data_IF_947864982340
#
_entry.id   IF_947864982340
#
_cell.length_a   1.000
_cell.length_b   1.000
_cell.length_c   1.000
_cell.angle_alpha   90.00
_cell.angle_beta   90.00
_cell.angle_gamma   90.00
#
_symmetry.space_group_name_H-M   'P 1'
#
loop_
_entity.id
_entity.type
_entity.pdbx_description
1 polymer ?
#
# COMPACT_ATOMS: atom_id res chain seq x y z
N UNK A 1 63.42 -18.57 -19.64
CA UNK A 1 62.91 -19.23 -18.46
C UNK A 1 61.18 -19.16 -18.75
N UNK A 2 60.65 -20.38 -18.79
CA UNK A 2 59.65 -20.83 -19.29
C UNK A 2 58.91 -20.73 -18.29
N UNK A 3 57.36 -20.01 -18.42
CA UNK A 3 56.35 -19.94 -17.23
C UNK A 3 55.28 -20.43 -18.30
N UNK A 4 55.34 -21.92 -17.19
CA UNK A 4 54.17 -22.69 -17.57
C UNK A 4 53.10 -22.44 -17.02
N UNK A 5 52.20 -21.96 -17.50
CA UNK A 5 50.66 -21.66 -17.08
C UNK A 5 49.86 -23.33 -16.81
N UNK A 6 49.93 -23.10 -15.42
CA UNK A 6 48.98 -24.44 -14.78
C UNK A 6 47.92 -23.67 -15.11
N UNK A 7 46.58 -24.83 -15.49
CA UNK A 7 45.31 -24.24 -15.46
C UNK A 7 45.04 -25.52 -14.77
N UNK A 8 44.20 -25.24 -13.57
CA UNK A 8 43.25 -24.86 -12.60
C UNK A 8 42.21 -26.40 -13.02
N UNK A 9 42.54 -27.23 -12.41
CA UNK A 9 41.44 -28.14 -13.31
C UNK A 9 40.28 -28.19 -12.54
N UNK A 10 39.83 -27.41 -11.97
CA UNK A 10 37.99 -27.00 -11.65
C UNK A 10 37.06 -26.75 -12.36
N UNK A 11 37.73 -26.14 -13.61
CA UNK A 11 37.08 -25.30 -15.06
C UNK A 11 36.12 -26.20 -16.09
N UNK A 12 36.76 -27.69 -15.96
CA UNK A 12 36.34 -28.94 -16.59
C UNK A 12 35.53 -29.94 -16.16
N UNK A 13 34.95 -29.55 -15.01
CA UNK A 13 33.88 -30.20 -14.28
C UNK A 13 32.32 -29.82 -14.81
N UNK A 14 32.44 -28.31 -14.48
CA UNK A 14 31.02 -27.61 -14.53
C UNK A 14 30.50 -27.72 -16.23
N UNK A 15 32.08 -27.61 -16.93
CA UNK A 15 31.54 -27.91 -18.74
C UNK A 15 30.76 -28.90 -19.08
N UNK A 16 31.36 -30.46 -18.01
CA UNK A 16 30.68 -31.40 -18.61
C UNK A 16 29.08 -31.73 -17.82
N UNK A 17 28.78 -30.73 -16.85
CA UNK A 17 27.30 -30.64 -16.42
C UNK A 17 26.43 -29.82 -17.28
N UNK A 18 26.83 -29.13 -18.05
CA UNK A 18 25.36 -28.72 -19.35
C UNK A 18 24.95 -29.72 -20.35
N UNK A 19 25.89 -30.53 -20.34
CA UNK A 19 25.07 -31.24 -21.85
C UNK A 19 24.63 -32.59 -21.40
N UNK A 20 23.76 -32.51 -20.18
CA UNK A 20 22.64 -33.19 -19.54
C UNK A 20 21.46 -32.94 -19.64
N UNK A 21 21.13 -31.71 -20.58
CA UNK A 21 19.31 -31.39 -21.20
C UNK A 21 19.02 -32.36 -21.78
N UNK A 22 17.64 -32.76 -21.36
CA UNK A 22 17.21 -33.59 -22.14
C UNK A 22 16.47 -32.69 -23.74
N UNK A 23 16.74 -33.73 -24.52
CA UNK A 23 16.68 -32.93 -25.79
C UNK A 23 15.29 -34.03 -26.20
N UNK A 24 14.24 -32.77 -26.49
CA UNK A 24 12.75 -33.38 -26.49
C UNK A 24 11.68 -33.09 -25.89
N UNK A 25 11.45 -31.59 -25.52
CA UNK A 25 9.83 -31.57 -25.45
C UNK A 25 9.10 -31.61 -26.36
N UNK A 26 8.56 -32.01 -27.12
CA UNK A 26 7.01 -31.24 -28.30
C UNK A 26 6.25 -30.70 -27.73
N UNK A 27 6.42 -29.01 -27.95
CA UNK A 27 5.66 -28.15 -27.55
C UNK A 27 4.31 -28.23 -27.71
N UNK A 28 3.68 -28.43 -26.62
CA UNK A 28 2.29 -28.68 -26.80
C UNK A 28 1.82 -27.31 -27.43
N UNK A 29 1.17 -27.30 -28.07
CA UNK A 29 0.45 -26.23 -28.78
C UNK A 29 -0.32 -25.34 -27.42
N UNK A 30 -0.28 -24.09 -26.96
CA UNK A 30 -0.89 -23.29 -26.01
C UNK A 30 -2.48 -22.85 -26.08
N UNK A 31 -2.86 -24.03 -25.51
CA UNK A 31 -4.40 -23.92 -25.27
C UNK A 31 -4.87 -22.60 -24.91
N UNK A 32 -4.76 -22.31 -26.31
CA UNK A 32 -5.86 -20.68 -25.50
C UNK A 32 -7.33 -20.67 -25.54
N UNK A 33 -7.70 -20.59 -23.95
CA UNK A 33 -8.94 -20.50 -23.36
C UNK A 33 -9.87 -20.38 -25.24
N UNK A 34 -11.12 -21.56 -24.74
CA UNK A 34 -11.72 -21.24 -25.65
C UNK A 34 -13.03 -19.78 -25.78
N UNK A 35 -12.75 -19.06 -24.54
CA UNK A 35 -12.87 -17.67 -24.29
C UNK A 35 -12.87 -16.65 -25.24
N UNK A 36 -11.68 -16.73 -25.52
CA UNK A 36 -11.08 -15.76 -26.41
C UNK A 36 -10.96 -16.56 -28.50
N UNK A 37 -11.79 -17.51 -28.55
CA UNK A 37 -11.96 -18.41 -29.89
C UNK A 37 -13.25 -18.27 -30.42
N UNK A 38 -14.19 -18.19 -29.38
CA UNK A 38 -15.79 -18.36 -30.18
C UNK A 38 -16.43 -17.26 -30.51
N UNK A 39 -16.96 -17.24 -31.95
CA UNK A 39 -17.20 -16.51 -32.63
C UNK A 39 -19.01 -16.58 -32.34
N UNK A 40 -18.99 -17.53 -31.43
CA UNK A 40 -20.42 -17.80 -31.27
C UNK A 40 -21.45 -16.94 -30.09
N UNK A 41 -22.80 -16.53 -30.00
CA UNK A 41 -23.15 -15.23 -28.75
C UNK A 41 -23.10 -16.61 -27.85
N UNK A 42 -22.51 -15.97 -26.94
CA UNK A 42 -22.27 -16.68 -25.45
C UNK A 42 -23.60 -17.03 -24.96
N UNK A 43 -24.09 -18.24 -24.90
CA UNK A 43 -25.07 -18.81 -24.37
C UNK A 43 -25.36 -17.89 -22.89
N UNK A 44 -26.19 -16.93 -22.72
CA UNK A 44 -26.52 -16.39 -21.39
C UNK A 44 -26.60 -17.40 -20.44
N UNK A 45 -25.39 -17.58 -19.40
CA UNK A 45 -25.06 -18.37 -18.71
C UNK A 45 -26.04 -17.99 -17.54
N UNK A 46 -27.23 -18.77 -16.99
CA UNK A 46 -28.20 -18.44 -15.87
C UNK A 46 -27.31 -18.84 -14.95
N UNK A 47 -27.10 -17.65 -14.53
CA UNK A 47 -26.18 -16.99 -13.05
C UNK A 47 -27.65 -17.74 -12.15
N UNK A 48 -27.32 -19.22 -11.47
CA UNK A 48 -27.68 -19.72 -10.38
C UNK A 48 -27.66 -18.75 -9.04
N UNK A 49 -29.29 -18.66 -8.55
CA UNK A 49 -29.95 -17.57 -7.78
C UNK A 49 -28.47 -17.72 -6.29
N UNK A 50 -28.03 -18.67 -5.92
CA UNK A 50 -27.12 -18.64 -5.37
C UNK A 50 -25.77 -18.33 -5.38
N UNK A 51 -25.13 -17.97 -6.80
CA UNK A 51 -24.32 -17.32 -7.47
C UNK A 51 -24.64 -15.80 -6.87
N UNK A 52 -25.58 -15.23 -7.83
CA UNK A 52 -26.46 -13.87 -7.13
C UNK A 52 -25.93 -13.49 -5.80
N UNK A 53 -26.36 -14.42 -4.83
CA UNK A 53 -26.24 -14.21 -3.52
C UNK A 53 -24.44 -13.73 -3.15
N UNK A 54 -24.08 -14.74 -3.33
CA UNK A 54 -22.62 -15.30 -3.16
C UNK A 54 -21.73 -13.72 -3.21
N UNK A 55 -21.88 -13.31 -5.18
CA UNK A 55 -21.52 -12.34 -5.65
C UNK A 55 -21.61 -11.11 -5.24
N UNK A 56 -23.23 -11.02 -4.91
CA UNK A 56 -23.59 -9.59 -3.66
C UNK A 56 -22.78 -9.25 -2.39
N UNK A 57 -22.57 -10.64 -2.02
CA UNK A 57 -21.88 -10.59 -0.42
C UNK A 57 -20.48 -10.06 -1.07
N UNK A 58 -19.95 -10.77 -1.49
CA UNK A 58 -18.47 -10.66 -2.53
C UNK A 58 -18.49 -9.46 -2.55
N UNK A 59 -19.09 -8.43 -3.21
CA UNK A 59 -19.12 -7.09 -3.46
C UNK A 59 -19.05 -5.63 -2.43
N UNK A 60 -19.90 -6.56 -1.53
CA UNK A 60 -20.22 -5.53 -0.10
C UNK A 60 -19.13 -5.85 0.66
N UNK A 61 -19.19 -7.20 0.64
CA UNK A 61 -17.14 -7.05 1.27
C UNK A 61 -16.29 -6.23 1.26
N UNK A 62 -16.45 -6.76 0.00
CA UNK A 62 -14.84 -5.58 -0.90
C UNK A 62 -15.02 -4.07 -1.13
N UNK A 63 -16.36 -3.73 -0.70
CA UNK A 63 -17.01 -2.12 -0.54
C UNK A 63 -16.24 -1.85 0.86
N UNK A 64 -16.62 -2.44 1.51
CA UNK A 64 -16.52 -2.41 3.58
C UNK A 64 -15.00 -2.12 3.37
N UNK A 65 -14.34 -3.31 2.92
CA UNK A 65 -12.61 -3.46 3.08
C UNK A 65 -12.22 -2.09 2.70
N UNK A 66 -12.19 -1.66 1.27
CA UNK A 66 -12.13 -0.82 0.82
C UNK A 66 -12.07 0.79 1.45
N UNK A 67 -13.34 0.99 1.30
CA UNK A 67 -14.01 2.28 2.01
C UNK A 67 -13.24 2.36 3.74
N UNK A 68 -12.96 1.23 4.08
CA UNK A 68 -12.08 0.96 5.33
C UNK A 68 -10.56 1.32 5.54
N UNK A 69 -10.16 0.92 4.01
CA UNK A 69 -8.78 0.59 3.67
C UNK A 69 -7.96 -0.20 4.92
N UNK A 70 -8.93 -1.33 5.12
CA UNK A 70 -8.22 -2.33 6.04
C UNK A 70 -7.15 -3.08 5.26
N UNK A 71 -7.26 -3.33 4.28
CA UNK A 71 -6.18 -3.70 3.63
C UNK A 71 -4.72 -2.93 3.64
N UNK A 72 -4.90 -1.36 3.59
CA UNK A 72 -3.42 -0.35 4.12
C UNK A 72 -3.18 -0.87 5.47
N UNK A 73 -4.13 -0.24 6.52
CA UNK A 73 -3.75 -0.77 7.81
C UNK A 73 -3.18 -2.67 8.22
N UNK A 74 -4.06 -3.28 8.02
CA UNK A 74 -3.47 -4.49 7.71
C UNK A 74 -1.48 -4.34 7.29
N UNK A 75 -1.21 -3.97 5.77
CA UNK A 75 -0.16 -3.54 5.61
C UNK A 75 0.83 -3.16 6.42
N UNK A 76 0.66 -2.30 6.93
CA UNK A 76 1.09 -1.11 7.87
C UNK A 76 1.89 -2.20 9.34
N UNK A 77 0.04 -2.74 9.88
CA UNK A 77 0.71 -3.15 10.92
C UNK A 77 1.66 -4.28 11.03
N UNK A 78 1.33 -4.92 9.80
CA UNK A 78 2.78 -6.13 9.33
C UNK A 78 4.27 -5.35 9.44
N UNK A 79 4.45 -4.29 9.03
CA UNK A 79 5.38 -3.80 8.45
C UNK A 79 6.06 -3.17 10.43
N UNK A 80 5.33 -2.74 10.91
CA UNK A 80 5.78 -2.67 12.21
C UNK A 80 6.06 -3.29 12.95
N UNK A 81 5.54 -4.66 12.48
CA UNK A 81 5.75 -5.91 12.81
C UNK A 81 6.84 -6.46 13.00
N UNK A 82 7.19 -6.38 11.64
CA UNK A 82 8.79 -7.08 11.44
C UNK A 82 9.79 -6.24 11.83
N UNK A 83 9.43 -4.75 12.06
CA UNK A 83 10.27 -4.22 12.22
C UNK A 83 10.64 -4.05 14.11
N UNK A 84 9.81 -4.70 14.62
CA UNK A 84 10.15 -5.05 16.33
C UNK A 84 11.19 -5.96 16.99
N UNK A 85 11.53 -5.32 17.61
CA UNK A 85 12.19 -6.43 19.16
C UNK A 85 11.95 -8.03 18.84
N UNK A 86 12.19 -9.03 18.83
CA UNK A 86 11.89 -10.56 18.20
C UNK A 86 11.40 -10.99 19.75
N UNK A 87 11.77 -10.53 20.80
CA UNK A 87 11.53 -10.84 22.61
C UNK A 87 10.73 -10.31 22.68
N UNK A 88 9.94 -9.38 21.88
CA UNK A 88 8.57 -8.84 22.26
C UNK A 88 7.36 -10.02 21.07
N UNK A 89 6.61 -10.56 22.65
CA UNK A 89 5.16 -11.32 22.10
C UNK A 89 4.65 -10.10 20.89
N UNK A 90 4.25 -11.13 20.17
CA UNK A 90 3.71 -10.54 18.85
C UNK A 90 2.45 -9.85 19.01
N UNK A 91 1.27 -10.83 19.76
CA UNK A 91 -0.05 -10.45 19.78
C UNK A 91 0.01 -8.95 21.14
N UNK A 92 0.85 -9.06 22.06
CA UNK A 92 0.83 -7.90 22.87
C UNK A 92 1.09 -6.81 22.27
N UNK A 93 2.47 -6.78 21.16
CA UNK A 93 2.84 -5.20 20.59
C UNK A 93 1.71 -5.14 19.38
N UNK A 94 1.12 -5.87 19.04
CA UNK A 94 -0.10 -5.56 18.06
C UNK A 94 -0.99 -5.08 18.84
N UNK A 95 -1.51 -5.52 20.09
CA UNK A 95 -2.65 -5.03 20.42
C UNK A 95 -2.05 -3.21 21.07
N UNK A 96 -1.07 -3.04 22.06
CA UNK A 96 -0.23 -1.92 22.30
C UNK A 96 0.05 -1.04 20.81
N UNK A 97 0.18 -1.36 19.67
CA UNK A 97 0.25 -0.63 18.77
C UNK A 97 -1.06 -0.15 18.33
N UNK A 98 -2.34 -0.86 18.13
CA UNK A 98 -3.48 -0.36 17.46
C UNK A 98 -4.03 0.56 19.13
N UNK A 99 -3.56 0.46 20.06
CA UNK A 99 -3.63 1.42 21.37
C UNK A 99 -3.50 2.74 20.94
N UNK A 100 -1.99 2.69 20.86
CA UNK A 100 -1.18 3.91 19.67
C UNK A 100 -2.22 4.45 18.90
N UNK A 101 -2.51 3.96 17.94
CA UNK A 101 -3.04 4.21 16.88
C UNK A 101 -4.65 4.81 17.05
N UNK A 102 -5.30 4.21 18.57
CA UNK A 102 -6.88 4.59 18.64
C UNK A 102 -6.50 5.82 19.19
N UNK A 103 -5.14 6.03 20.03
CA UNK A 103 -4.97 7.33 20.90
C UNK A 103 -4.61 8.20 19.93
N UNK A 104 -3.68 7.92 18.88
CA UNK A 104 -3.49 9.01 18.02
C UNK A 104 -4.65 9.61 17.33
N UNK A 105 -5.46 8.59 16.94
CA UNK A 105 -6.73 8.69 15.82
C UNK A 105 -7.70 9.96 16.98
N UNK A 106 -8.03 9.89 18.42
CA UNK A 106 -8.60 10.26 18.81
C UNK A 106 -8.00 12.02 19.56
N UNK A 107 -6.95 12.46 18.62
CA UNK A 107 -6.04 13.71 18.83
C UNK A 107 -5.28 13.77 19.63
N UNK A 108 -5.02 12.50 20.32
CA UNK A 108 -4.27 12.34 21.57
C UNK A 108 -2.91 11.61 21.22
N UNK A 109 -1.54 12.21 21.96
CA UNK A 109 -0.48 11.09 21.73
C UNK A 109 0.62 11.42 20.86
N UNK A 110 1.15 10.70 20.20
CA UNK A 110 2.54 10.51 19.66
C UNK A 110 2.17 9.39 18.30
N UNK A 111 1.64 10.09 16.98
CA UNK A 111 1.66 9.11 15.68
C UNK A 111 3.06 8.01 15.74
N UNK A 112 2.39 6.72 16.02
CA UNK A 112 3.13 5.44 15.97
C UNK A 112 3.66 4.64 14.29
N UNK A 113 4.37 6.52 13.50
CA UNK A 113 4.87 6.48 12.10
C UNK A 113 5.47 5.50 11.91
N UNK A 114 5.56 4.85 10.74
CA UNK A 114 6.31 3.72 10.41
C UNK A 114 7.81 4.16 10.37
N UNK A 115 8.56 5.37 10.04
CA UNK A 115 9.69 5.52 9.79
C UNK A 115 10.09 6.80 10.94
N UNK A 116 10.71 6.19 11.67
CA UNK A 116 11.75 6.83 13.02
C UNK A 116 12.69 7.88 12.25
N UNK A 117 12.42 8.89 12.97
CA UNK A 117 13.48 10.04 12.42
C UNK A 117 14.97 9.73 12.00
N UNK A 118 15.74 8.85 12.40
CA UNK A 118 16.85 8.38 12.21
C UNK A 118 16.67 7.73 10.24
N UNK A 119 15.43 7.16 10.33
CA UNK A 119 15.20 6.87 8.76
C UNK A 119 14.81 7.73 8.32
N UNK A 120 14.08 8.74 8.26
CA UNK A 120 14.40 9.89 7.53
C UNK A 120 15.79 10.62 7.26
N UNK A 121 16.26 10.60 8.20
CA UNK A 121 17.71 11.38 7.92
C UNK A 121 18.44 10.89 7.01
N UNK A 122 18.51 9.41 7.40
CA UNK A 122 19.05 8.20 6.45
C UNK A 122 19.10 8.59 4.98
N UNK A 123 17.37 8.55 4.45
CA UNK A 123 17.11 8.99 3.65
C UNK A 123 17.23 10.20 2.76
N UNK A 124 17.31 11.12 3.75
CA UNK A 124 17.91 12.68 3.27
C UNK A 124 19.44 12.82 2.89
N UNK A 125 19.83 12.12 3.66
CA UNK A 125 21.48 12.37 3.34
C UNK A 125 21.79 11.25 2.20
N UNK A 126 21.24 10.19 1.66
CA UNK A 126 21.46 9.45 0.74
C UNK A 126 20.66 10.26 -0.71
N UNK A 127 19.99 11.22 -0.95
CA UNK A 127 19.66 12.01 -1.78
C UNK A 127 20.64 13.81 -1.49
N UNK A 128 21.18 13.82 -0.47
CA UNK A 128 22.57 15.19 -0.10
C UNK A 128 23.89 14.53 0.18
N UNK A 129 24.25 13.68 -0.78
CA UNK A 129 25.37 12.97 -0.82
C UNK A 129 26.92 13.91 -0.16
N UNK A 130 26.23 15.17 -0.94
CA UNK A 130 27.49 16.52 -0.95
C UNK A 130 27.33 17.27 0.32
N UNK A 131 26.02 17.02 1.24
CA UNK A 131 25.97 18.47 2.49
C UNK A 131 26.00 19.37 1.89
N UNK A 132 24.83 19.22 0.83
CA UNK A 132 24.56 20.89 0.04
C UNK A 132 23.99 21.59 1.09
N UNK A 133 23.16 21.23 1.67
CA UNK A 133 21.75 21.46 2.33
C UNK A 133 20.19 21.26 1.83
N UNK A 134 20.50 21.17 0.66
CA UNK A 134 19.38 21.32 -0.28
C UNK A 134 19.19 19.85 -0.86
N UNK A 135 17.76 20.25 -1.62
CA UNK A 135 17.57 19.07 -2.87
C UNK A 135 16.48 19.55 -3.77
N UNK A 136 16.99 18.87 -5.35
CA UNK A 136 16.35 19.96 -6.16
C UNK A 136 14.77 19.02 -5.86
N UNK A 137 14.27 19.53 -7.08
CA UNK A 137 12.38 18.69 -6.72
C UNK A 137 12.64 17.17 -7.21
N UNK A 138 13.41 17.26 -8.61
CA UNK A 138 13.60 15.58 -8.53
C UNK A 138 14.02 15.06 -7.74
N UNK A 139 14.94 15.36 -6.55
CA UNK A 139 15.56 14.31 -5.41
C UNK A 139 14.23 14.55 -4.31
N UNK A 140 13.86 15.31 -4.13
CA UNK A 140 12.62 15.64 -3.08
C UNK A 140 11.44 14.47 -3.37
N UNK A 141 10.95 14.58 -4.73
CA UNK A 141 9.85 13.25 -4.91
C UNK A 141 10.07 12.41 -5.13
N UNK A 142 11.49 11.83 -5.08
CA UNK A 142 12.27 10.42 -5.34
C UNK A 142 12.50 10.04 -3.59
N UNK A 143 12.54 10.63 -2.81
CA UNK A 143 13.10 10.55 -1.03
C UNK A 143 11.20 10.52 -0.66
N UNK A 144 10.65 11.18 -1.20
CA UNK A 144 8.97 10.87 -1.10
C UNK A 144 8.84 9.53 -1.42
N UNK A 145 8.57 9.06 -2.64
CA UNK A 145 8.68 7.43 -3.49
C UNK A 145 9.39 6.71 -2.81
N UNK A 146 10.65 6.64 -2.43
CA UNK A 146 11.35 6.29 -1.83
C UNK A 146 10.65 5.41 -0.03
N UNK A 147 10.40 6.05 0.40
CA UNK A 147 9.29 5.84 1.81
C UNK A 147 7.91 5.37 1.58
N UNK A 148 7.30 5.29 0.00
CA UNK A 148 5.73 4.80 -0.52
C UNK A 148 5.03 6.02 0.40
N UNK A 149 5.45 7.57 0.49
CA UNK A 149 4.74 8.37 0.74
C UNK A 149 4.39 9.12 -0.81
N UNK A 150 3.27 9.96 -0.30
CA UNK A 150 2.51 10.63 -1.69
C UNK A 150 3.49 12.31 -1.58
N UNK A 151 4.35 12.52 -2.70
CA UNK A 151 5.07 13.58 -2.53
C UNK A 151 4.41 14.90 -3.44
N UNK A 152 4.41 16.34 -2.46
CA UNK A 152 3.50 17.32 -2.72
C UNK A 152 3.24 17.70 -4.27
N UNK A 153 2.16 17.86 -4.84
CA UNK A 153 2.01 18.18 -6.13
C UNK A 153 3.09 19.50 -6.50
N UNK A 154 2.94 21.12 -6.04
CA UNK A 154 4.24 21.62 -6.29
C UNK A 154 5.46 21.39 -5.20
N UNK A 155 6.88 21.42 -6.16
CA UNK A 155 8.13 21.25 -5.29
C UNK A 155 9.05 22.14 -5.86
N UNK A 156 9.52 23.30 -5.50
CA UNK A 156 10.74 23.96 -5.48
C UNK A 156 12.09 23.66 -6.37
N UNK A 157 12.24 23.99 -6.98
CA UNK A 157 13.56 23.69 -7.53
C UNK A 157 14.95 23.24 -6.19
N UNK A 158 15.09 24.20 -5.65
CA UNK A 158 15.82 23.97 -4.21
C UNK A 158 15.11 24.12 -2.94
N UNK A 159 14.62 22.85 -2.57
CA UNK A 159 14.31 23.05 -0.97
C UNK A 159 15.42 22.38 -0.21
N UNK A 160 15.18 22.92 1.26
CA UNK A 160 16.09 22.83 2.21
C UNK A 160 15.79 21.78 2.71
N UNK A 161 17.13 20.81 3.00
CA UNK A 161 17.08 19.47 3.89
C UNK A 161 16.23 19.40 4.85
N UNK A 162 16.32 20.30 5.86
CA UNK A 162 15.68 20.30 7.14
C UNK A 162 13.68 20.40 6.68
N UNK A 163 13.56 21.68 5.68
CA UNK A 163 11.95 21.48 4.76
C UNK A 163 11.70 19.78 4.50
N UNK A 164 12.51 19.41 3.95
CA UNK A 164 12.12 18.38 3.42
C UNK A 164 11.78 17.18 4.51
N UNK A 165 12.67 17.09 5.37
CA UNK A 165 12.59 16.49 6.61
C UNK A 165 11.27 16.41 7.21
N UNK A 166 11.31 17.82 7.53
CA UNK A 166 9.69 18.32 8.03
C UNK A 166 8.90 17.69 7.47
N UNK A 167 8.39 18.05 6.40
CA UNK A 167 7.34 17.41 5.26
C UNK A 167 7.40 16.15 4.83
N UNK A 168 8.30 15.08 4.79
CA UNK A 168 7.94 13.82 5.03
C UNK A 168 7.46 13.41 6.45
N UNK A 169 7.92 14.11 7.70
CA UNK A 169 7.08 13.73 9.17
C UNK A 169 5.77 14.12 8.96
N UNK A 170 5.53 15.12 8.54
CA UNK A 170 4.14 15.51 8.39
C UNK A 170 3.70 14.93 7.49
N UNK A 171 3.20 14.86 6.18
CA UNK A 171 2.70 13.53 5.46
C UNK A 171 2.51 12.51 5.75
N UNK A 172 3.35 11.56 6.79
CA UNK A 172 3.63 10.12 6.93
C UNK A 172 2.65 10.23 8.53
N UNK A 173 2.60 10.96 9.32
CA UNK A 173 1.44 11.51 10.17
C UNK A 173 0.31 11.42 9.58
N UNK A 174 -0.38 12.73 8.38
CA UNK A 174 -1.05 12.86 7.81
C UNK A 174 -1.44 11.67 6.90
N UNK A 175 -0.75 10.95 6.54
CA UNK A 175 -1.12 9.73 5.89
C UNK A 175 -1.68 8.75 6.67
N UNK A 176 -0.88 8.19 7.92
CA UNK A 176 -1.55 7.29 8.99
C UNK A 176 -2.75 7.71 9.46
N UNK A 177 -3.30 9.47 9.73
CA UNK A 177 -4.29 10.06 10.39
C UNK A 177 -5.68 9.28 9.16
N UNK A 178 -5.38 9.60 8.33
CA UNK A 178 -6.12 9.65 7.38
C UNK A 178 -6.93 7.97 6.82
N UNK A 179 -5.94 7.05 7.30
CA UNK A 179 -5.99 5.75 6.83
C UNK A 179 -6.65 5.43 8.17
N UNK A 180 -6.15 5.61 9.26
CA UNK A 180 -6.75 5.65 10.46
C UNK A 180 -8.37 5.87 11.01
N UNK A 181 -8.79 6.99 9.89
CA UNK A 181 -9.99 7.62 10.22
C UNK A 181 -10.68 7.35 9.09
N UNK A 182 -10.42 6.35 7.94
CA UNK A 182 -11.32 5.97 6.70
C UNK A 182 -12.84 5.28 6.91
N UNK A 183 -13.29 5.55 6.75
CA UNK A 183 -14.85 4.96 6.31
C UNK A 183 -15.52 5.36 7.89
N UNK A 184 -14.87 6.13 8.46
CA UNK A 184 -15.67 7.19 9.29
C UNK A 184 -16.71 8.17 8.95
N UNK A 185 -17.67 8.10 8.48
CA UNK A 185 -18.46 9.19 8.21
C UNK A 185 -18.70 9.90 9.33
N UNK A 186 -17.93 11.03 9.53
CA UNK A 186 -18.17 12.14 9.87
C UNK A 186 -19.56 12.51 10.14
N UNK A 187 -21.03 12.53 10.95
CA UNK A 187 -21.78 12.51 10.78
C UNK A 187 -22.32 14.52 11.02
N UNK A 188 -22.57 14.45 9.18
CA UNK A 188 -22.65 15.92 9.23
C UNK A 188 -23.81 15.93 10.14
N UNK A 189 -24.01 15.87 10.77
CA UNK A 189 -25.75 16.88 11.37
C UNK A 189 -26.28 17.46 10.07
N UNK A 190 -26.64 17.46 9.47
CA UNK A 190 -27.74 18.25 8.55
C UNK A 190 -28.99 18.36 9.71
N UNK A 191 -29.26 18.75 10.50
CA UNK A 191 -30.45 19.24 10.96
C UNK A 191 -31.18 19.56 9.49
N UNK A 192 -32.19 18.50 9.28
CA UNK A 192 -33.21 18.50 8.29
C UNK A 192 -34.51 19.23 9.34
N UNK A 193 -34.54 20.54 9.26
CA UNK A 193 -35.55 21.89 9.78
C UNK A 193 -36.67 20.98 8.99
N UNK A 194 -37.72 20.50 10.29
CA UNK A 194 -39.31 19.86 9.38
C UNK A 194 -39.89 20.51 9.48
N UNK A 195 -40.13 21.54 8.47
CA UNK A 195 -41.32 22.33 8.28
C UNK A 195 -42.38 21.43 7.76
N UNK A 196 -43.23 21.06 8.78
CA UNK A 196 -44.54 19.97 8.96
C UNK A 196 -45.18 21.17 9.07
N UNK A 197 -46.02 22.30 7.65
CA UNK A 197 -46.70 22.78 7.66
C UNK A 197 -48.12 22.36 7.10
N UNK A 198 -49.02 21.38 7.97
CA UNK A 198 -50.51 20.97 7.58
C UNK A 198 -51.35 21.72 8.05
N UNK A 199 -51.77 22.41 6.74
CA UNK A 199 -52.97 23.28 6.57
C UNK A 199 -54.04 22.16 5.79
N UNK A 200 -54.45 22.06 7.51
CA UNK A 200 -55.94 21.63 7.08
C UNK A 200 -57.09 22.37 8.01
N UNK A 201 -57.59 22.83 7.13
CA UNK A 201 -59.39 23.39 7.33
C UNK A 201 -59.88 23.57 6.11
N UNK A 202 -60.73 22.76 6.10
CA UNK A 202 -62.25 22.58 6.91
C UNK A 202 -63.35 23.03 6.26
N UNK A 203 -64.12 22.65 5.68
CA UNK A 203 -65.33 22.90 5.23
C UNK A 203 -66.42 22.68 6.28
N UNK A 204 -67.25 23.83 6.51
CA UNK A 204 -68.25 24.29 6.96
C UNK A 204 -69.11 24.67 6.45
N UNK A 205 -70.29 25.73 5.78
CA UNK A 205 -71.06 24.95 5.80
C UNK A 205 -71.71 25.56 4.50
#
# INVERSE_FOLDING_TARGET
MDSKNELFPEEEEELKALSRLPSGSSVDPISVCKCITSKEPSVEEVIDERKKVIFSAVTRTEEYLRERRIPELVRYMIAKIVTRDYKTNVADYAAKLLDKCMIFRAGHGVAPVLFEERHLVAVIKSFDPGQKGWLSAGQVRRAFITLGLTPPSEIEDRTPTDVVLNNLRVTQEKELFELLSAGVKVGHDEEEDSDEETQISGNKD
#
